data_IF_159078035965
#
_entry.id   IF_159078035965
#
_cell.length_a   1.000
_cell.length_b   1.000
_cell.length_c   1.000
_cell.angle_alpha   90.00
_cell.angle_beta   90.00
_cell.angle_gamma   90.00
#
_symmetry.space_group_name_H-M   'P 1'
#
loop_
_entity.id
_entity.type
_entity.pdbx_description
1 polymer ?
#
# COMPACT_ATOMS: atom_id res chain seq x y z
N UNK A 1 -52.39 36.24 24.77
CA UNK A 1 -52.48 35.33 23.67
C UNK A 1 -50.86 35.28 23.66
N UNK A 2 -50.04 36.33 24.18
CA UNK A 2 -48.87 36.57 23.36
C UNK A 2 -47.73 35.70 24.00
N UNK A 3 -48.40 35.51 25.79
CA UNK A 3 -47.44 35.05 27.17
C UNK A 3 -48.03 33.31 26.89
N UNK A 4 -48.97 33.09 26.58
CA UNK A 4 -49.48 31.52 26.09
C UNK A 4 -48.39 30.91 24.74
N UNK A 5 -48.55 31.56 23.78
CA UNK A 5 -47.30 31.04 22.67
C UNK A 5 -45.92 30.91 23.55
N UNK A 6 -45.34 32.06 24.06
CA UNK A 6 -44.25 32.28 24.28
C UNK A 6 -43.78 30.83 25.13
N UNK A 7 -44.88 30.28 26.59
CA UNK A 7 -44.78 29.05 26.99
C UNK A 7 -44.67 27.71 26.38
N UNK A 8 -45.46 27.61 25.05
CA UNK A 8 -45.57 26.73 24.29
C UNK A 8 -44.13 26.48 23.32
N UNK A 9 -43.26 27.67 23.28
CA UNK A 9 -42.17 27.59 22.63
C UNK A 9 -41.40 27.42 22.87
N UNK A 10 -40.79 27.21 24.65
CA UNK A 10 -40.50 27.18 25.45
C UNK A 10 -40.35 25.48 25.92
N UNK A 11 -41.78 24.87 26.06
CA UNK A 11 -42.08 23.29 26.76
C UNK A 11 -40.93 23.11 24.81
N UNK A 12 -41.63 23.29 23.59
CA UNK A 12 -40.86 23.07 22.16
C UNK A 12 -39.62 22.60 22.28
N UNK A 13 -38.58 23.52 22.76
CA UNK A 13 -37.33 23.76 22.79
C UNK A 13 -37.15 22.60 23.37
N UNK A 14 -37.47 23.06 25.11
CA UNK A 14 -36.70 21.85 26.20
C UNK A 14 -36.96 20.21 25.88
N UNK A 15 -38.65 20.28 24.95
CA UNK A 15 -38.30 18.98 24.08
C UNK A 15 -37.55 18.76 23.30
N UNK A 16 -36.55 19.23 22.46
CA UNK A 16 -36.23 19.10 21.18
C UNK A 16 -34.22 19.13 21.98
N UNK A 17 -34.50 19.50 22.98
CA UNK A 17 -33.05 19.58 23.67
C UNK A 17 -32.87 18.15 24.28
N UNK A 18 -34.17 17.81 24.99
CA UNK A 18 -33.98 16.26 25.70
C UNK A 18 -34.25 14.87 24.93
N UNK A 19 -34.94 15.15 23.66
CA UNK A 19 -34.76 14.28 22.65
C UNK A 19 -33.53 14.36 22.18
N UNK A 20 -32.73 15.58 21.40
CA UNK A 20 -31.53 16.06 20.85
C UNK A 20 -30.49 14.65 21.83
N UNK A 21 -30.28 15.06 23.04
CA UNK A 21 -29.08 14.67 24.36
C UNK A 21 -29.45 13.24 24.38
N UNK A 22 -30.41 12.54 24.35
CA UNK A 22 -30.83 11.24 23.80
C UNK A 22 -30.35 10.32 22.84
N UNK A 23 -30.86 11.06 21.86
CA UNK A 23 -30.59 10.68 20.55
C UNK A 23 -29.15 10.67 20.01
N UNK A 24 -28.26 11.81 20.67
CA UNK A 24 -26.58 11.76 20.61
C UNK A 24 -26.00 10.90 21.21
N UNK A 25 -26.40 10.65 22.40
CA UNK A 25 -26.06 9.68 23.80
C UNK A 25 -25.98 8.05 22.94
N UNK A 26 -27.05 7.95 22.31
CA UNK A 26 -27.33 7.02 21.73
C UNK A 26 -26.31 6.58 20.23
N UNK A 27 -25.84 7.58 19.95
CA UNK A 27 -24.99 7.68 18.48
C UNK A 27 -23.23 7.46 18.57
N UNK A 28 -22.99 7.05 20.42
CA UNK A 28 -21.76 7.12 20.95
C UNK A 28 -21.66 5.36 20.72
N UNK A 29 -20.79 4.63 20.17
CA UNK A 29 -20.73 3.34 20.09
C UNK A 29 -20.15 2.27 21.77
N UNK A 30 -20.86 2.35 22.68
CA UNK A 30 -20.29 1.83 24.02
C UNK A 30 -19.74 0.77 24.32
N UNK A 31 -19.01 0.70 23.11
CA UNK A 31 -17.94 -0.81 22.92
C UNK A 31 -16.38 -0.11 22.39
N UNK A 32 -15.20 -0.05 23.00
CA UNK A 32 -14.30 0.88 22.42
C UNK A 32 -13.55 -0.11 21.45
N UNK A 33 -14.18 -1.82 21.27
CA UNK A 33 -13.84 -2.34 20.17
C UNK A 33 -14.30 -2.52 18.74
N UNK A 34 -15.77 -1.62 19.20
CA UNK A 34 -16.74 -1.49 17.80
C UNK A 34 -16.22 -0.36 16.74
N UNK A 35 -15.68 0.83 17.55
CA UNK A 35 -14.83 1.50 17.02
C UNK A 35 -13.27 1.57 16.74
N UNK A 36 -12.91 0.08 17.27
CA UNK A 36 -11.66 -0.08 16.71
C UNK A 36 -11.54 -1.29 15.13
N UNK A 37 -12.83 -1.95 15.15
CA UNK A 37 -13.47 -2.62 14.20
C UNK A 37 -13.85 -1.45 12.91
N UNK A 38 -14.33 -0.12 12.96
CA UNK A 38 -14.77 0.77 12.46
C UNK A 38 -13.61 1.50 11.69
N UNK A 39 -12.74 1.69 12.55
CA UNK A 39 -11.08 2.23 11.99
C UNK A 39 -10.46 1.61 11.56
N UNK A 40 -10.52 -0.16 11.57
CA UNK A 40 -9.60 -0.75 10.92
C UNK A 40 -10.44 -1.65 9.84
N UNK A 41 -11.50 -1.10 9.78
CA UNK A 41 -12.20 -1.50 8.13
C UNK A 41 -12.28 -0.37 7.16
N UNK A 42 -11.57 1.03 7.69
CA UNK A 42 -11.50 2.26 6.61
C UNK A 42 -9.72 2.39 6.22
N UNK A 43 -9.03 1.38 6.78
CA UNK A 43 -7.48 1.33 6.28
C UNK A 43 -7.17 -0.59 5.61
N UNK A 44 -8.50 -1.44 5.74
CA UNK A 44 -8.01 -2.23 4.54
C UNK A 44 -7.60 -1.74 3.43
N UNK A 45 -6.33 -1.62 3.01
CA UNK A 45 -5.84 -1.89 1.50
C UNK A 45 -6.14 -3.05 1.36
N UNK A 46 -7.14 -3.03 0.36
CA UNK A 46 -8.06 -4.32 -0.32
C UNK A 46 -6.84 -5.39 -0.35
N UNK A 47 -6.86 -6.36 -0.09
CA UNK A 47 -5.82 -7.40 -0.09
C UNK A 47 -6.22 -8.37 -1.03
N UNK A 48 -5.96 -8.33 -2.25
CA UNK A 48 -5.64 -9.19 -2.80
C UNK A 48 -5.54 -10.38 -2.90
N UNK A 49 -7.12 -11.29 -3.70
CA UNK A 49 -6.85 -12.76 -3.72
C UNK A 49 -6.00 -13.71 -4.48
N UNK A 50 -5.35 -14.30 -4.23
CA UNK A 50 -4.09 -15.15 -5.02
C UNK A 50 -4.54 -15.39 -6.19
N UNK A 51 -5.60 -15.21 -7.08
CA UNK A 51 -5.90 -15.28 -8.37
C UNK A 51 -5.67 -13.92 -8.76
N UNK A 52 -5.96 -12.82 -8.30
CA UNK A 52 -5.93 -11.24 -8.63
C UNK A 52 -4.13 -11.24 -8.26
N UNK A 53 -3.45 -11.66 -7.42
CA UNK A 53 -2.47 -11.39 -7.11
C UNK A 53 -1.17 -11.86 -8.22
N UNK A 54 -1.59 -13.43 -8.87
CA UNK A 54 -1.34 -13.95 -10.07
C UNK A 54 -1.54 -13.29 -11.21
N UNK A 55 -2.73 -12.73 -11.43
CA UNK A 55 -3.18 -12.30 -12.88
C UNK A 55 -2.73 -10.39 -12.46
N UNK A 56 -2.17 -9.92 -11.88
CA UNK A 56 -1.84 -8.55 -11.67
C UNK A 56 0.30 -8.33 -11.24
N UNK A 57 0.70 -9.70 -11.29
CA UNK A 57 2.24 -9.90 -11.48
C UNK A 57 2.56 -9.34 -12.34
N UNK A 58 3.67 -8.81 -12.82
CA UNK A 58 4.49 -8.68 -14.01
C UNK A 58 6.17 -9.34 -13.59
N UNK A 59 6.60 -10.37 -14.25
CA UNK A 59 7.77 -11.01 -14.00
C UNK A 59 8.75 -10.29 -14.63
N UNK A 60 9.95 -9.84 -14.24
CA UNK A 60 11.44 -9.57 -14.89
C UNK A 60 12.36 -10.58 -14.41
N UNK A 61 13.08 -11.65 -15.12
CA UNK A 61 14.00 -12.82 -14.93
C UNK A 61 14.89 -12.61 -15.66
N UNK A 62 15.45 -12.79 -15.64
CA UNK A 62 17.29 -13.20 -15.33
C UNK A 62 17.85 -12.32 -15.80
N UNK A 63 17.53 -10.84 -15.03
CA UNK A 63 18.81 -9.39 -14.69
C UNK A 63 20.02 -9.89 -14.01
N UNK A 64 21.15 -9.96 -15.23
CA UNK A 64 22.28 -10.59 -14.79
C UNK A 64 23.50 -9.03 -15.25
N UNK A 65 23.87 -8.23 -13.67
CA UNK A 65 24.58 -7.25 -13.45
C UNK A 65 25.96 -7.49 -12.69
N UNK A 66 26.31 -6.69 -12.89
CA UNK A 66 27.73 -6.08 -11.65
C UNK A 66 27.25 -5.45 -10.61
N UNK A 67 27.77 -5.71 -9.40
CA UNK A 67 27.69 -5.16 -8.10
C UNK A 67 28.54 -3.80 -7.64
N UNK A 68 28.45 -3.15 -7.03
CA UNK A 68 29.65 -2.02 -6.93
C UNK A 68 31.03 -2.81 -6.86
N UNK A 69 31.50 -3.61 -6.45
CA UNK A 69 32.50 -4.43 -5.77
C UNK A 69 32.86 -4.95 -7.58
N UNK A 70 34.32 -4.56 -7.26
CA UNK A 70 35.06 -4.92 -8.97
C UNK A 70 34.87 -6.82 -8.52
N UNK A 71 34.76 -7.13 -9.77
CA UNK A 71 34.39 -8.72 -10.30
C UNK A 71 33.77 -9.50 -9.50
N UNK A 72 32.60 -8.42 -8.90
CA UNK A 72 30.94 -9.08 -8.15
C UNK A 72 30.42 -9.43 -9.27
N UNK A 73 29.00 -10.74 -9.52
CA UNK A 73 28.01 -10.15 -10.16
C UNK A 73 26.72 -10.93 -9.14
N UNK A 74 25.84 -10.07 -9.90
CA UNK A 74 24.35 -10.42 -9.34
C UNK A 74 23.39 -11.30 -10.13
N UNK A 75 23.13 -12.03 -10.35
CA UNK A 75 21.91 -12.54 -11.07
C UNK A 75 20.33 -12.95 -10.51
N UNK A 76 19.47 -11.86 -10.49
CA UNK A 76 18.64 -11.77 -9.89
C UNK A 76 17.07 -11.88 -11.09
N UNK A 77 15.76 -12.49 -10.18
CA UNK A 77 14.66 -12.44 -10.95
C UNK A 77 13.27 -11.81 -9.98
N UNK A 78 12.89 -11.17 -10.82
CA UNK A 78 11.39 -10.31 -9.57
C UNK A 78 10.19 -10.47 -10.01
N UNK A 79 9.23 -10.51 -9.46
CA UNK A 79 7.82 -10.65 -9.68
C UNK A 79 6.76 -9.70 -9.08
N UNK A 80 6.76 -8.49 -10.05
CA UNK A 80 6.14 -7.20 -9.46
C UNK A 80 4.97 -7.43 -8.97
N UNK A 81 3.93 -7.51 -8.26
CA UNK A 81 2.81 -7.84 -7.63
C UNK A 81 1.95 -6.41 -7.44
N UNK A 82 0.91 -5.63 -8.72
CA UNK A 82 0.41 -4.41 -8.82
C UNK A 82 -1.11 -4.15 -8.08
N UNK A 83 -1.39 -3.27 -7.80
CA UNK A 83 -2.56 -3.09 -6.93
C UNK A 83 -3.58 -3.07 -7.87
N UNK A 84 -3.57 -3.16 -9.46
CA UNK A 84 -4.70 -2.86 -9.87
C UNK A 84 -4.53 -3.51 -11.21
N UNK A 85 -5.75 -3.55 -12.52
CA UNK A 85 -5.25 -3.73 -13.81
C UNK A 85 -4.26 -2.99 -14.56
N UNK A 86 -5.13 -1.72 -14.54
CA UNK A 86 -4.45 -0.37 -15.59
C UNK A 86 -2.83 -0.21 -14.86
N UNK A 87 -2.82 -0.02 -13.72
CA UNK A 87 -1.31 -0.07 -13.08
C UNK A 87 -0.43 -1.49 -13.62
N UNK A 88 -0.82 -2.34 -13.70
CA UNK A 88 0.03 -3.65 -14.69
C UNK A 88 0.23 -3.36 -16.03
N UNK A 89 -1.11 -3.32 -16.81
CA UNK A 89 -0.67 -2.43 -18.29
C UNK A 89 0.36 -1.46 -18.21
N UNK A 90 0.19 -0.24 -17.43
CA UNK A 90 1.15 0.75 -17.64
C UNK A 90 2.33 0.50 -17.51
N UNK A 91 2.92 -0.62 -16.25
CA UNK A 91 4.39 -1.32 -15.71
C UNK A 91 4.69 -1.61 -17.02
N UNK A 92 3.77 -2.37 -17.85
CA UNK A 92 4.14 -3.48 -18.84
C UNK A 92 4.39 -2.52 -20.02
N UNK A 93 3.82 -1.45 -19.99
CA UNK A 93 4.41 -0.19 -21.03
C UNK A 93 6.23 0.16 -20.90
N UNK A 94 6.45 0.41 -19.38
CA UNK A 94 7.72 0.71 -18.87
C UNK A 94 8.56 0.15 -18.15
N UNK A 95 8.63 -1.33 -18.63
CA UNK A 95 8.93 -2.43 -18.15
C UNK A 95 10.87 -2.57 -18.30
N UNK A 96 10.94 -1.60 -19.26
CA UNK A 96 12.40 -1.30 -19.56
C UNK A 96 12.80 0.01 -18.86
N UNK A 97 12.10 0.93 -18.36
CA UNK A 97 12.55 1.74 -17.33
C UNK A 97 12.88 0.98 -16.15
N UNK A 98 11.72 0.03 -15.51
CA UNK A 98 11.66 -0.97 -14.07
C UNK A 98 12.69 -1.73 -14.55
N UNK A 99 13.34 -2.31 -15.26
CA UNK A 99 14.58 -3.29 -15.74
C UNK A 99 15.83 -2.40 -15.40
N UNK A 100 16.08 -1.10 -15.83
CA UNK A 100 16.84 -0.21 -15.26
C UNK A 100 17.10 0.62 -14.16
N UNK A 101 16.31 0.63 -13.45
CA UNK A 101 16.17 1.22 -11.79
C UNK A 101 16.50 -0.48 -11.25
N UNK A 102 16.61 -1.55 -11.73
CA UNK A 102 16.29 -2.46 -10.97
C UNK A 102 18.28 -2.63 -11.26
N UNK A 103 18.71 -2.72 -12.41
CA UNK A 103 20.63 -2.46 -12.91
C UNK A 103 21.02 -2.00 -12.16
N UNK A 104 20.58 -0.75 -12.06
CA UNK A 104 21.69 0.22 -11.42
C UNK A 104 21.60 0.34 -9.80
N UNK A 105 20.51 0.07 -9.35
CA UNK A 105 19.97 -0.36 -7.99
C UNK A 105 20.96 -1.15 -7.54
N UNK A 106 21.34 -2.55 -7.79
CA UNK A 106 22.44 -3.47 -8.02
C UNK A 106 23.30 -3.48 -8.12
N UNK A 107 23.60 -2.82 -9.47
CA UNK A 107 25.27 -1.68 -9.16
C UNK A 107 25.52 -1.03 -8.26
N UNK A 108 24.94 -0.26 -7.54
CA UNK A 108 25.08 0.50 -6.44
C UNK A 108 25.38 -0.41 -5.10
N UNK A 109 25.09 -1.51 -5.34
CA UNK A 109 25.09 -2.47 -4.07
C UNK A 109 26.66 -2.93 -4.13
N UNK A 110 27.07 -3.62 -2.80
CA UNK A 110 27.61 -4.51 -2.64
C UNK A 110 27.29 -5.48 -2.13
N UNK A 111 27.72 -6.80 -2.13
CA UNK A 111 27.04 -8.10 -2.09
C UNK A 111 27.16 -8.42 -0.56
N UNK A 112 27.78 -7.69 0.64
CA UNK A 112 27.20 -7.81 2.01
C UNK A 112 26.22 -7.26 2.70
N UNK A 113 25.79 -5.81 1.29
CA UNK A 113 23.75 -5.37 1.43
C UNK A 113 23.08 -5.91 1.58
N UNK A 114 22.91 -6.93 -0.21
CA UNK A 114 22.07 -7.88 -0.48
C UNK A 114 21.52 -8.75 -0.14
N UNK A 115 22.93 -9.12 0.55
CA UNK A 115 22.54 -10.87 1.23
C UNK A 115 22.40 -11.10 2.82
N UNK A 116 21.51 -12.13 2.30
CA UNK A 116 20.28 -12.12 3.52
C UNK A 116 19.04 -11.61 3.69
N UNK A 117 18.48 -12.01 4.24
CA UNK A 117 16.95 -11.52 4.37
C UNK A 117 16.45 -9.63 4.92
N UNK A 118 17.66 -9.14 5.45
CA UNK A 118 17.78 -7.61 5.42
C UNK A 118 18.22 -7.33 4.63
N UNK A 119 19.28 -7.50 3.72
CA UNK A 119 19.38 -7.17 2.37
C UNK A 119 18.66 -7.21 1.22
N UNK A 120 17.72 -8.31 1.14
CA UNK A 120 16.76 -8.58 0.18
C UNK A 120 15.43 -7.39 0.58
N UNK A 121 15.71 -7.16 1.82
CA UNK A 121 14.14 -6.22 1.77
C UNK A 121 14.35 -5.25 1.88
N UNK A 122 15.57 -4.55 2.43
CA UNK A 122 16.26 -3.44 1.79
C UNK A 122 16.34 -3.17 0.01
N UNK A 123 16.37 -4.08 -0.70
CA UNK A 123 16.52 -4.06 -2.39
C UNK A 123 15.31 -3.90 -2.31
N UNK A 124 13.94 -4.50 -2.12
CA UNK A 124 13.02 -4.82 -2.49
C UNK A 124 12.29 -3.20 -2.13
N UNK A 125 12.53 -2.71 -0.83
CA UNK A 125 11.57 -1.44 -0.21
C UNK A 125 12.48 -0.18 -1.11
N UNK A 126 13.81 -0.16 -1.54
CA UNK A 126 14.41 0.82 -2.20
C UNK A 126 13.77 0.81 -3.75
N UNK A 127 14.14 -0.47 -4.67
CA UNK A 127 12.91 -0.77 -5.59
C UNK A 127 11.47 -0.35 -5.66
N UNK A 128 10.71 -0.69 -4.60
CA UNK A 128 9.53 -0.23 -4.58
C UNK A 128 9.20 1.35 -4.55
N UNK A 129 10.17 1.87 -3.73
CA UNK A 129 10.11 3.66 -3.80
C UNK A 129 10.37 4.27 -4.87
N UNK A 130 11.78 4.13 -6.06
CA UNK A 130 11.94 4.01 -6.83
C UNK A 130 11.02 3.88 -7.98
N UNK A 131 10.44 2.50 -8.25
CA UNK A 131 9.46 2.00 -9.08
C UNK A 131 7.93 2.89 -9.19
N UNK A 132 7.35 3.08 -7.90
CA UNK A 132 6.11 3.72 -7.85
C UNK A 132 6.04 5.51 -7.60
N UNK A 133 7.45 6.09 -8.06
CA UNK A 133 7.44 7.24 -8.58
C UNK A 133 7.40 7.17 -10.20
N UNK A 134 7.36 6.21 -10.46
CA UNK A 134 6.79 6.11 -12.32
C UNK A 134 5.41 5.66 -12.92
N UNK A 135 5.09 5.37 -11.46
CA UNK A 135 3.41 4.90 -11.88
C UNK A 135 2.68 6.17 -11.35
N UNK A 136 1.39 5.93 -12.49
CA UNK A 136 0.48 7.19 -12.48
C UNK A 136 -0.95 6.59 -12.46
N UNK A 137 -1.20 5.31 -13.11
CA UNK A 137 -2.70 4.42 -12.77
C UNK A 137 -2.78 3.50 -11.49
N UNK A 138 -1.54 3.44 -10.44
CA UNK A 138 -1.49 3.00 -9.68
C UNK A 138 0.07 2.69 -8.91
N UNK A 139 0.21 1.74 -8.34
CA UNK A 139 1.54 1.13 -7.89
C UNK A 139 1.71 0.00 -7.71
N UNK A 140 2.91 -0.30 -7.04
CA UNK A 140 3.22 -1.95 -6.81
C UNK A 140 3.16 -2.07 -5.55
N UNK A 141 2.56 -2.90 -5.33
CA UNK A 141 2.18 -3.58 -3.93
C UNK A 141 2.90 -4.78 -3.00
N UNK A 142 3.81 -5.41 -3.80
CA UNK A 142 4.78 -6.27 -3.69
C UNK A 142 5.74 -6.55 -4.59
N UNK A 143 7.15 -7.05 -4.37
CA UNK A 143 8.12 -7.44 -5.28
C UNK A 143 8.93 -8.85 -4.47
N UNK A 144 8.81 -9.87 -5.43
CA UNK A 144 9.17 -11.39 -5.11
C UNK A 144 10.71 -11.25 -5.40
N UNK A 145 11.10 -11.81 -4.70
CA UNK A 145 12.58 -12.34 -5.62
C UNK A 145 12.68 -14.03 -5.51
N UNK A 146 12.49 -14.16 -6.85
CA UNK A 146 12.08 -15.56 -7.73
C UNK A 146 13.25 -16.44 -7.92
N UNK A 147 14.38 -15.46 -8.37
CA UNK A 147 16.04 -16.04 -8.18
C UNK A 147 16.96 -15.36 -7.85
N UNK A 148 17.92 -15.62 -7.31
CA UNK A 148 19.33 -15.12 -7.07
C UNK A 148 19.97 -15.51 -6.29
N UNK A 149 21.29 -15.58 -7.05
CA UNK A 149 22.64 -15.57 -7.01
C UNK A 149 23.80 -14.69 -7.19
N UNK A 150 24.83 -14.81 -6.27
CA UNK A 150 25.77 -13.83 -6.35
C UNK A 150 27.42 -14.54 -6.58
N UNK A 151 28.30 -13.87 -6.93
CA UNK A 151 29.33 -14.21 -7.30
C UNK A 151 30.19 -13.34 -6.80
#
# INVERSE_FOLDING_TARGET
>A
MIIAMLIVITLILVAFFTLWTVMDKNSQPSNPQEAAKASVSQVEGKRLTPAQVKAQTVFIENVLTNLAEKGRVVKASFAFTLDNKKSKEEFETIVFQVKSIVIQTLADMKAEQIQGSKGQEFLISTLMNKINELLVEGKVVSISLTDYYVE
#
